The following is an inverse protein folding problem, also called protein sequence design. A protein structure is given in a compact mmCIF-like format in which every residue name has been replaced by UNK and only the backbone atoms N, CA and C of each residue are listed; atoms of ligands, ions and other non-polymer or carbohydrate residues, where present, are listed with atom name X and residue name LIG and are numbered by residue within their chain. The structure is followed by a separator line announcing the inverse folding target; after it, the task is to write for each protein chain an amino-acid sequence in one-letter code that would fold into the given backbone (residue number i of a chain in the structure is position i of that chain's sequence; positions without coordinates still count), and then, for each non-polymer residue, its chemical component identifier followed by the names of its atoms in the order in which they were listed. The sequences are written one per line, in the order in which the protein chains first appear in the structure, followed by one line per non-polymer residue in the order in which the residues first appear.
data_IF_987686370064
#
_entry.id   IF_987686370064
#
_cell.length_a   1.000
_cell.length_b   1.000
_cell.length_c   1.000
_cell.angle_alpha   90.00
_cell.angle_beta   90.00
_cell.angle_gamma   90.00
#
_symmetry.space_group_name_H-M   'P 1'
#
loop_
_entity.id
_entity.type
_entity.pdbx_description
1 polymer ?
#
# COMPACT_ATOMS: atom_id res chain seq x y z
N UNK A 1 4.76 -19.90 4.70
CA UNK A 1 3.69 -18.64 4.57
C UNK A 1 4.60 -17.25 4.84
N UNK A 2 4.09 -16.75 3.34
CA UNK A 2 4.86 -14.98 3.24
C UNK A 2 3.81 -14.37 3.66
N UNK A 3 3.85 -13.02 4.02
CA UNK A 3 3.45 -11.67 4.65
C UNK A 3 3.39 -10.94 2.65
N UNK A 4 1.88 -11.15 2.71
CA UNK A 4 1.39 -10.32 1.86
C UNK A 4 0.83 -8.80 1.93
N UNK A 5 1.59 -7.69 1.27
CA UNK A 5 1.01 -6.20 1.26
C UNK A 5 0.51 -5.73 0.01
N UNK A 6 -0.92 -5.06 0.20
CA UNK A 6 -1.54 -4.77 -1.06
C UNK A 6 -1.71 -3.38 -1.09
N UNK A 7 -0.97 -2.91 -1.64
CA UNK A 7 -1.73 -1.32 -2.23
C UNK A 7 -2.64 -0.98 -3.41
N UNK A 8 -4.33 -1.30 -3.15
CA UNK A 8 -4.79 -1.12 -4.63
C UNK A 8 -5.19 0.51 -4.73
N UNK A 9 -4.96 1.23 -5.57
CA UNK A 9 -5.05 2.36 -5.84
C UNK A 9 -6.64 2.25 -7.39
N UNK A 10 -7.43 2.78 -6.99
CA UNK A 10 -9.06 3.20 -7.61
C UNK A 10 -8.49 4.08 -9.23
N UNK A 11 -8.75 4.03 -10.48
CA UNK A 11 -8.54 4.51 -11.48
C UNK A 11 -7.91 3.60 -12.52
N UNK A 12 -7.34 4.33 -13.76
CA UNK A 12 -7.03 3.82 -14.60
C UNK A 12 -5.52 4.38 -15.01
N UNK A 13 -4.77 4.82 -13.64
CA UNK A 13 -3.42 4.98 -13.99
C UNK A 13 -2.40 4.18 -14.47
N UNK A 14 -1.89 4.72 -15.29
CA UNK A 14 -0.80 3.18 -16.09
C UNK A 14 0.18 3.07 -15.02
N UNK A 15 0.30 1.43 -15.23
CA UNK A 15 1.02 0.27 -14.05
C UNK A 15 2.70 1.37 -14.16
N UNK A 16 3.15 1.73 -15.65
CA UNK A 16 4.35 2.23 -15.27
C UNK A 16 4.77 3.85 -15.06
N UNK A 17 3.30 4.31 -14.86
CA UNK A 17 3.22 5.46 -14.19
C UNK A 17 3.29 5.14 -12.61
N UNK A 18 2.42 4.48 -12.04
CA UNK A 18 2.47 3.86 -10.47
C UNK A 18 3.81 3.76 -10.37
N UNK A 19 4.50 2.25 -11.34
CA UNK A 19 5.28 1.38 -10.64
C UNK A 19 6.90 2.62 -10.77
N UNK A 20 6.73 3.69 -11.69
CA UNK A 20 8.14 4.50 -11.75
C UNK A 20 7.56 5.81 -10.18
N UNK A 21 6.24 6.26 -10.06
CA UNK A 21 6.37 6.84 -8.63
C UNK A 21 6.96 5.34 -6.92
N UNK A 22 6.78 4.62 -7.40
CA UNK A 22 6.77 3.42 -6.36
C UNK A 22 8.08 3.16 -6.04
N UNK A 23 8.98 3.13 -7.25
CA UNK A 23 10.64 2.69 -7.36
C UNK A 23 11.23 3.96 -8.59
N UNK A 24 11.78 4.94 -8.28
CA UNK A 24 12.37 6.11 -8.80
C UNK A 24 13.72 5.55 -9.29
N UNK A 25 14.32 4.51 -8.69
CA UNK A 25 15.50 4.24 -9.26
C UNK A 25 15.37 3.21 -10.42
N UNK A 26 15.90 3.22 -11.94
CA UNK A 26 15.83 2.45 -13.29
C UNK A 26 16.44 1.16 -12.24
N UNK A 27 17.21 0.50 -11.61
CA UNK A 27 17.45 -0.61 -11.27
C UNK A 27 16.39 -0.73 -10.59
N UNK A 28 15.49 -0.60 -9.73
CA UNK A 28 14.49 -0.77 -9.34
C UNK A 28 13.32 -0.84 -9.55
N UNK A 29 13.20 -0.33 -11.00
CA UNK A 29 11.69 -0.82 -11.77
C UNK A 29 11.52 -1.77 -11.80
N UNK A 30 9.84 -2.15 -11.48
CA UNK A 30 9.00 -3.05 -12.43
C UNK A 30 8.97 -3.21 -13.50
N UNK A 31 9.50 -4.80 -14.39
CA UNK A 31 9.46 -4.95 -16.26
C UNK A 31 8.92 -5.76 -15.99
N UNK A 32 8.36 -6.01 -17.22
CA UNK A 32 7.32 -6.94 -17.37
C UNK A 32 6.37 -6.74 -18.69
N UNK A 33 5.10 -7.37 -18.95
CA UNK A 33 3.98 -7.19 -20.06
C UNK A 33 2.71 -6.41 -19.59
N UNK A 34 2.19 -5.52 -19.78
CA UNK A 34 0.81 -4.77 -19.24
C UNK A 34 -0.13 -5.82 -19.26
N UNK A 35 -1.02 -6.33 -18.56
CA UNK A 35 -1.01 -5.02 -17.20
C UNK A 35 -0.29 -5.50 -15.99
N UNK A 36 0.80 -6.22 -16.26
CA UNK A 36 1.68 -6.66 -15.08
C UNK A 36 3.37 -6.24 -15.15
N UNK A 37 3.51 -5.77 -14.40
CA UNK A 37 5.25 -5.48 -13.80
C UNK A 37 5.40 -6.19 -13.24
N UNK A 38 6.77 -6.83 -12.54
CA UNK A 38 7.34 -7.61 -11.62
C UNK A 38 9.28 -6.89 -11.74
N UNK A 39 9.03 -6.99 -9.90
CA UNK A 39 10.65 -6.55 -9.63
C UNK A 39 10.88 -7.71 -8.63
N UNK A 40 12.10 -8.30 -8.78
CA UNK A 40 12.84 -9.02 -7.57
C UNK A 40 13.60 -8.19 -7.01
N UNK A 41 13.00 -7.70 -5.64
CA UNK A 41 14.02 -6.80 -4.72
C UNK A 41 14.38 -7.34 -3.36
N UNK A 42 14.67 -8.64 -2.93
CA UNK A 42 14.59 -9.66 -1.71
C UNK A 42 16.08 -8.87 -1.02
N UNK A 43 17.14 -8.91 -2.14
CA UNK A 43 17.91 -8.93 -1.24
C UNK A 43 18.74 -7.63 -0.99
N UNK A 44 18.08 -6.31 -1.34
CA UNK A 44 18.45 -5.02 -0.72
C UNK A 44 16.90 -4.32 -0.13
N UNK A 45 15.69 -4.74 -0.63
CA UNK A 45 14.33 -4.30 0.12
C UNK A 45 14.14 -5.57 1.14
N UNK A 46 14.17 -6.74 0.86
CA UNK A 46 13.08 -8.12 1.78
C UNK A 46 11.96 -8.26 0.91
N UNK A 47 11.56 -8.00 -0.32
CA UNK A 47 10.23 -8.23 -1.16
C UNK A 47 11.02 -8.09 -2.27
N UNK A 48 9.95 -8.82 -3.61
CA UNK A 48 9.42 -8.78 -4.31
C UNK A 48 8.22 -8.45 -4.62
N UNK A 49 7.73 -7.92 -5.58
CA UNK A 49 6.51 -6.51 -6.20
C UNK A 49 6.18 -6.96 -7.68
N UNK A 50 4.74 -6.88 -7.60
CA UNK A 50 4.02 -6.68 -8.58
C UNK A 50 2.87 -5.30 -9.01
N UNK A 51 3.33 -4.95 -9.63
CA UNK A 51 2.26 -3.83 -10.35
C UNK A 51 1.26 -4.49 -11.01
N UNK A 52 -0.16 -4.27 -11.26
CA UNK A 52 -1.20 -5.11 -11.94
C UNK A 52 -1.76 -4.11 -11.95
N UNK A 53 -2.99 -3.89 -13.72
CA UNK A 53 -4.26 -2.90 -13.48
C UNK A 53 -4.90 -4.06 -13.87
N UNK A 54 -6.16 -3.80 -13.12
CA UNK A 54 -7.31 -4.80 -13.68
C UNK A 54 -8.59 -4.07 -13.14
N UNK A 55 -9.90 -4.36 -13.62
CA UNK A 55 -11.08 -3.50 -13.48
C UNK A 55 -12.30 -4.54 -12.88
N UNK A 56 -13.40 -4.18 -12.30
CA UNK A 56 -13.96 -5.04 -11.43
C UNK A 56 -13.12 -5.45 -10.46
N UNK A 57 -12.90 -4.21 -9.47
CA UNK A 57 -11.77 -4.82 -8.29
C UNK A 57 -12.84 -4.99 -7.17
N UNK A 58 -12.72 -5.70 -6.43
CA UNK A 58 -13.47 -6.27 -4.94
C UNK A 58 -12.66 -6.17 -3.73
N UNK A 59 -12.93 -5.30 -2.69
CA UNK A 59 -12.09 -5.55 -1.68
C UNK A 59 -13.09 -5.50 -0.21
N UNK A 60 -12.61 -6.66 0.07
CA UNK A 60 -13.67 -7.14 1.39
C UNK A 60 -12.76 -7.74 2.61
N UNK A 61 -12.55 -6.73 3.31
CA UNK A 61 -11.48 -6.51 4.59
C UNK A 61 -11.88 -6.59 5.62
N UNK A 62 -11.20 -7.08 6.71
CA UNK A 62 -11.49 -6.88 8.23
C UNK A 62 -10.70 -5.35 8.61
N UNK A 63 -11.50 -4.89 9.16
CA UNK A 63 -11.24 -2.78 9.80
C UNK A 63 -11.57 -3.18 11.21
N UNK A 64 -10.64 -1.60 11.59
CA UNK A 64 -11.35 -2.05 13.42
C UNK A 64 -12.58 -2.03 13.74
N UNK A 65 -13.69 -1.32 12.48
CA UNK A 65 -14.87 -1.29 12.73
C UNK A 65 -16.22 -2.70 12.55
N UNK A 66 -15.49 -3.51 11.96
CA UNK A 66 -15.66 -4.54 11.22
C UNK A 66 -15.27 -4.88 9.86
N UNK A 67 -16.45 -5.16 9.27
CA UNK A 67 -16.02 -5.44 8.15
C UNK A 67 -16.14 -4.40 6.96
N UNK A 68 -14.94 -4.32 6.06
CA UNK A 68 -15.25 -3.00 5.22
C UNK A 68 -15.06 -3.51 3.84
N UNK A 69 -16.04 -2.93 2.58
CA UNK A 69 -15.90 -3.06 1.46
C UNK A 69 -15.55 -2.08 0.61
N UNK A 70 -14.90 -2.75 -0.80
CA UNK A 70 -14.61 -1.26 -1.09
C UNK A 70 -14.45 -1.80 -3.09
N UNK A 71 -15.32 -1.23 -4.27
CA UNK A 71 -15.75 -1.79 -4.77
C UNK A 71 -14.93 -0.04 -6.59
N UNK A 72 -13.57 -0.86 -6.69
CA UNK A 72 -13.27 0.37 -7.57
C UNK A 72 -13.71 -0.52 -8.98
N UNK A 73 -14.16 0.37 -10.38
CA UNK A 73 -14.14 0.25 -11.22
C UNK A 73 -13.25 -0.38 -12.17
N UNK A 74 -11.90 0.55 -11.89
CA UNK A 74 -10.76 -0.20 -12.54
C UNK A 74 -10.06 -0.10 -11.40
N UNK A 75 -8.52 -0.69 -11.21
CA UNK A 75 -7.77 0.01 -10.18
C UNK A 75 -6.62 -0.65 -10.94
N UNK A 76 -5.09 -0.01 -10.05
CA UNK A 76 -3.85 -0.76 -9.84
C UNK A 76 -3.69 -1.38 -8.74
N UNK A 77 -3.04 -2.85 -8.51
CA UNK A 77 -2.84 -2.71 -7.38
C UNK A 77 -0.92 -2.86 -6.97
N UNK A 78 -0.40 -2.55 -6.12
CA UNK A 78 0.80 -2.71 -6.00
C UNK A 78 0.78 -3.67 -4.64
N UNK A 79 1.16 -5.88 -5.19
CA UNK A 79 1.57 -6.20 -4.21
C UNK A 79 2.76 -6.26 -4.15
N UNK A 80 3.15 -6.09 -2.67
CA UNK A 80 4.36 -6.58 -1.65
C UNK A 80 4.74 -8.26 -0.90
N UNK A 81 5.30 -9.14 -1.81
CA UNK A 81 5.86 -10.05 -1.32
C UNK A 81 6.94 -10.30 -0.43
N UNK A 82 6.40 -10.57 0.99
CA UNK A 82 8.02 -10.92 1.82
C UNK A 82 7.78 -12.08 2.28
N UNK A 83 9.12 -12.72 3.26
CA UNK A 83 8.99 -13.60 4.10
C UNK A 83 8.48 -13.85 5.37
N UNK A 84 8.28 -14.65 5.75
CA UNK A 84 7.67 -14.54 6.75
C UNK A 84 7.89 -14.27 8.34
N UNK A 85 9.53 -14.22 8.12
CA UNK A 85 10.52 -14.01 9.12
C UNK A 85 10.95 -12.42 8.85
N UNK A 86 10.63 -11.72 7.50
CA UNK A 86 10.30 -9.96 7.16
C UNK A 86 9.49 -9.59 8.07
N UNK A 87 9.25 -9.40 9.07
CA UNK A 87 8.45 -8.68 9.74
C UNK A 87 9.47 -8.02 10.55
N UNK A 88 10.61 -7.94 10.07
CA UNK A 88 11.42 -7.03 11.01
C UNK A 88 10.86 -5.63 10.96
N UNK A 89 10.99 -4.60 11.68
CA UNK A 89 11.32 -3.06 11.61
C UNK A 89 11.04 -2.61 10.33
N UNK A 90 12.85 -2.78 9.75
CA UNK A 90 13.63 -2.16 8.47
C UNK A 90 13.34 -2.70 6.92
N UNK A 91 12.43 -3.90 6.89
CA UNK A 91 11.86 -4.40 5.69
C UNK A 91 10.65 -3.65 5.67
N UNK A 92 9.67 -3.79 6.80
CA UNK A 92 8.89 -2.90 6.46
C UNK A 92 8.80 -1.38 6.19
N UNK A 93 9.09 -1.18 6.73
CA UNK A 93 9.55 0.25 6.32
C UNK A 93 10.24 0.83 4.90
N UNK A 94 11.18 -0.38 4.55
CA UNK A 94 10.93 -0.29 2.81
C UNK A 94 9.91 -0.37 1.91
N UNK A 95 9.01 -0.96 2.36
CA UNK A 95 7.75 -0.89 1.88
C UNK A 95 6.81 0.05 1.75
N UNK A 96 6.63 0.02 3.44
CA UNK A 96 6.16 1.75 3.32
C UNK A 96 6.27 2.93 2.84
N UNK A 97 7.94 2.82 2.51
CA UNK A 97 8.46 4.19 2.03
C UNK A 97 8.29 4.34 0.53
N UNK A 98 8.12 2.67 -0.54
CA UNK A 98 7.71 2.94 -1.59
C UNK A 98 6.11 3.26 -1.75
N UNK A 99 5.36 3.00 -0.64
CA UNK A 99 3.65 3.00 -0.82
C UNK A 99 3.52 4.80 -0.30
N UNK A 100 4.33 4.95 0.69
CA UNK A 100 4.22 6.94 0.96
C UNK A 100 4.31 7.36 -0.65
N UNK A 101 6.05 6.86 -1.34
CA UNK A 101 5.68 7.57 -2.67
C UNK A 101 4.71 7.99 -3.48
N UNK A 102 3.99 6.76 -3.87
CA UNK A 102 2.89 6.76 -3.87
C UNK A 102 1.58 7.67 -3.54
N UNK A 103 1.24 7.29 -2.42
CA UNK A 103 0.15 8.63 -1.78
C UNK A 103 0.56 9.93 -2.09
N UNK A 104 2.11 10.43 -2.22
CA UNK A 104 2.12 11.53 -2.18
C UNK A 104 2.56 12.16 -3.68
N UNK A 105 2.35 11.25 -4.70
CA UNK A 105 2.86 11.72 -5.84
C UNK A 105 1.12 11.31 -6.94
N UNK A 106 0.46 10.70 -6.03
CA UNK A 106 -1.13 9.70 -6.73
C UNK A 106 -2.23 10.65 -6.10
N UNK A 107 -2.92 11.08 -6.68
CA UNK A 107 -4.67 11.41 -5.91
C UNK A 107 -5.42 10.50 -5.91
N UNK A 108 -5.28 9.23 -6.43
CA UNK A 108 -6.20 8.11 -6.12
C UNK A 108 -6.85 7.65 -5.27
N UNK A 109 -7.77 7.33 -4.75
CA UNK A 109 -7.84 6.75 -3.58
C UNK A 109 -7.10 5.00 -3.50
N UNK A 110 -7.53 4.80 -2.50
CA UNK A 110 -6.56 4.00 -1.74
C UNK A 110 -6.85 3.10 -0.83
N UNK A 111 -6.94 1.82 -1.32
CA UNK A 111 -6.97 1.24 0.15
C UNK A 111 -5.31 -0.23 0.41
N UNK A 112 -4.60 0.12 1.78
CA UNK A 112 -3.81 -0.52 1.69
C UNK A 112 -3.86 -2.34 3.16
N UNK A 113 -3.99 -3.50 2.79
CA UNK A 113 -4.39 -4.65 3.01
C UNK A 113 -2.73 -5.63 3.26
N UNK A 114 -3.27 -6.11 4.27
CA UNK A 114 -2.12 -7.12 4.80
C UNK A 114 -2.92 -8.56 4.85
N UNK A 115 -2.42 -9.43 3.90
CA UNK A 115 -2.57 -10.82 3.53
C UNK A 115 -3.82 -11.22 3.18
N UNK A 116 -4.43 -10.22 2.27
CA UNK A 116 -5.92 -10.08 2.08
C UNK A 116 -7.07 -10.04 2.87
N UNK A 117 -7.48 -9.67 3.77
CA UNK A 117 -8.31 -9.56 5.07
C UNK A 117 -7.70 -9.03 5.89
N UNK A 118 -6.87 -7.88 6.17
CA UNK A 118 -6.59 -7.00 7.32
C UNK A 118 -6.46 -5.47 6.29
N UNK A 119 -7.43 -4.51 6.51
CA UNK A 119 -7.21 -3.10 6.69
C UNK A 119 -6.13 -2.34 7.37
N UNK A 120 -5.44 -1.79 6.73
CA UNK A 120 -4.48 -1.25 7.17
C UNK A 120 -4.38 0.63 7.25
N UNK A 121 -4.70 0.65 5.82
CA UNK A 121 -4.94 2.25 5.69
C UNK A 121 -5.76 2.23 4.54
N UNK A 122 -6.61 3.53 4.79
CA UNK A 122 -7.48 3.81 3.85
C UNK A 122 -6.97 5.74 3.24
N UNK A 123 -7.16 5.47 1.89
CA UNK A 123 -6.87 7.53 1.86
C UNK A 123 -8.44 7.36 1.00
N UNK A 124 -9.26 8.25 0.86
CA UNK A 124 -10.72 8.51 0.48
C UNK A 124 -10.25 10.31 0.28
N UNK A 125 -10.75 10.82 -0.86
CA UNK A 125 -10.48 12.01 -1.02
C UNK A 125 -9.03 12.83 -0.75
N UNK A 126 -8.51 12.06 -0.45
CA UNK A 126 -6.69 12.61 -0.11
C UNK A 126 -6.56 12.64 0.98
N UNK A 127 -7.71 11.97 1.74
CA UNK A 127 -7.30 11.73 3.30
C UNK A 127 -7.14 10.21 3.72
N UNK A 128 -5.72 10.02 4.46
CA UNK A 128 -5.28 8.57 4.71
C UNK A 128 -6.28 8.61 6.34
N UNK A 129 -6.55 7.49 6.65
CA UNK A 129 -6.99 6.91 7.60
C UNK A 129 -6.34 5.66 7.86
N UNK A 130 -5.68 5.65 9.35
CA UNK A 130 -4.96 4.39 9.01
C UNK A 130 -6.08 3.73 9.81
N UNK A 131 -6.00 2.39 10.20
CA UNK A 131 -6.36 1.08 10.68
C UNK A 131 -5.36 0.08 11.17
N UNK A 132 -6.06 -0.83 12.88
CA UNK A 132 -5.41 -1.58 13.26
C UNK A 132 -3.92 -0.75 13.91
N UNK A 133 -4.31 0.05 14.68
CA UNK A 133 -3.12 1.06 15.45
C UNK A 133 -2.03 0.59 15.90
N UNK A 134 -2.36 -0.62 16.54
CA UNK A 134 -1.32 -1.96 16.95
C UNK A 134 -0.60 -2.28 15.93
N UNK A 135 -0.64 -2.21 15.00
CA UNK A 135 0.15 -2.94 14.18
C UNK A 135 1.11 -1.82 13.88
N UNK A 136 0.57 -0.48 13.29
CA UNK A 136 1.33 0.49 12.84
C UNK A 136 2.36 1.16 14.49
N UNK A 137 2.19 0.65 15.51
CA UNK A 137 2.83 0.98 16.72
C UNK A 137 4.00 -0.45 17.02
N UNK A 138 4.17 -1.57 16.16
CA UNK A 138 4.78 -1.85 16.36
C UNK A 138 6.47 -1.85 14.71
N UNK A 139 5.54 -0.96 14.59
CA UNK A 139 6.73 -0.56 13.54
C UNK A 139 7.39 1.46 13.63
N UNK A 140 8.26 0.99 14.20
CA UNK A 140 8.71 2.10 14.79
C UNK A 140 9.07 3.31 13.65
N UNK A 141 8.62 4.32 13.64
CA UNK A 141 8.64 5.67 12.17
C UNK A 141 7.85 5.20 10.86
N UNK A 142 6.77 3.94 10.84
CA UNK A 142 5.84 3.76 10.17
C UNK A 142 5.33 4.79 10.08
N UNK A 143 4.54 5.12 11.83
CA UNK A 143 3.55 6.42 11.75
C UNK A 143 3.53 7.62 11.13
N UNK A 144 5.10 7.87 11.17
CA UNK A 144 5.37 9.45 10.64
C UNK A 144 5.37 9.28 9.31
N UNK A 145 5.45 8.27 8.47
CA UNK A 145 6.18 8.03 7.48
C UNK A 145 4.90 8.27 6.69
N UNK A 146 3.70 7.89 7.03
CA UNK A 146 2.30 8.27 6.16
C UNK A 146 1.38 9.23 6.98
N UNK A 147 1.36 10.42 7.21
CA UNK A 147 0.85 11.25 8.18
C UNK A 147 -0.38 10.67 8.07
N UNK A 148 -1.44 10.35 9.08
CA UNK A 148 -2.88 10.62 9.04
C UNK A 148 -3.37 11.65 8.77
N UNK A 149 -4.68 12.56 7.98
CA UNK A 149 -5.44 12.99 8.70
C UNK A 149 -5.78 13.08 9.94
N UNK A 150 -5.17 13.54 10.76
CA UNK A 150 -5.53 14.01 11.88
C UNK A 150 -6.89 14.78 11.84
N UNK A 151 -8.39 14.50 12.22
CA UNK A 151 -9.15 15.11 12.75
C UNK A 151 -8.96 15.64 13.67
N UNK A 152 -8.89 17.00 13.17
CA UNK A 152 -8.81 18.04 13.92
C UNK A 152 -10.35 17.41 15.58
N UNK A 153 -9.89 17.17 17.07
CA UNK A 153 -11.05 17.14 17.66
C UNK A 153 -11.16 18.97 17.99
N UNK A 154 -12.37 18.86 17.76
CA UNK A 154 -12.96 20.37 17.95
C UNK A 154 -13.24 20.15 19.81
N UNK A 155 -12.77 20.10 20.49
CA UNK A 155 -12.38 20.75 22.02
C UNK A 155 -11.42 20.92 22.19
N UNK A 156 -11.25 22.21 23.66
CA UNK A 156 -10.00 22.22 24.37
C UNK A 156 -10.14 24.00 24.73
N UNK A 157 -10.84 24.49 24.51
CA UNK A 157 -10.99 26.02 25.03
C UNK A 157 -10.87 25.93 26.82
#
# INVERSE_FOLDING_TARGET
MALEYRLVLAGDTPVEQVAGRAFPDPEELPTGVIPLLTADLFDRYGFSVAVRAGRNGYVDVESDEGSWEWEPEAYVSLSFRMDKFADQPPLVINMLTAIRRVLNTGSEDAAFILNGDVLLLTRFDGKPVKHRRTWWENYPGAADLIPSSSGLSPDGA
#
